data_IF_711713522574
#
_entry.id   IF_711713522574
#
_cell.length_a   1.000
_cell.length_b   1.000
_cell.length_c   1.000
_cell.angle_alpha   90.00
_cell.angle_beta   90.00
_cell.angle_gamma   90.00
#
_symmetry.space_group_name_H-M   'P 1'
#
loop_
_entity.id
_entity.type
_entity.pdbx_description
1 polymer ?
#
# COMPACT_ATOMS: atom_id res chain seq x y z
N UNK A 1 -23.96 -8.81 9.84
CA UNK A 1 -22.91 -10.29 9.15
C UNK A 1 -24.10 -11.47 8.41
N UNK A 2 -24.90 -10.88 8.23
CA UNK A 2 -26.25 -11.81 7.02
C UNK A 2 -26.07 -11.66 6.06
N UNK A 3 -25.89 -10.40 5.68
CA UNK A 3 -26.24 -9.42 4.33
C UNK A 3 -25.28 -9.95 3.26
N UNK A 4 -23.99 -9.85 3.49
CA UNK A 4 -22.96 -9.83 2.67
C UNK A 4 -23.14 -11.19 2.38
N UNK A 5 -22.91 -12.09 3.12
CA UNK A 5 -22.22 -13.79 2.85
C UNK A 5 -24.07 -14.10 1.84
N UNK A 6 -25.40 -13.57 1.85
CA UNK A 6 -26.38 -13.29 1.09
C UNK A 6 -26.00 -12.57 -0.24
N UNK A 7 -25.21 -12.03 -0.56
CA UNK A 7 -24.96 -11.46 -1.42
C UNK A 7 -23.56 -11.41 -2.18
N UNK A 8 -22.78 -12.69 -1.85
CA UNK A 8 -21.51 -12.71 -2.07
C UNK A 8 -20.90 -14.21 -1.69
N UNK A 9 -21.72 -14.60 -0.98
CA UNK A 9 -21.19 -16.29 -0.55
C UNK A 9 -20.22 -16.47 0.64
N UNK A 10 -20.08 -17.16 1.02
CA UNK A 10 -18.83 -17.49 2.25
C UNK A 10 -17.62 -16.88 2.01
N UNK A 11 -16.88 -16.07 3.03
CA UNK A 11 -15.42 -15.08 2.81
C UNK A 11 -14.57 -16.35 2.15
N UNK A 12 -13.73 -16.06 1.37
CA UNK A 12 -12.51 -17.13 0.66
C UNK A 12 -11.10 -16.56 1.36
N UNK A 13 -10.28 -17.52 1.84
CA UNK A 13 -8.97 -16.81 2.36
C UNK A 13 -8.11 -17.90 1.54
N UNK A 14 -6.96 -17.41 1.49
CA UNK A 14 -5.84 -17.90 1.04
C UNK A 14 -4.46 -17.86 2.04
N UNK A 15 -3.94 -18.81 2.20
CA UNK A 15 -2.85 -18.62 3.01
C UNK A 15 -1.70 -18.77 2.07
N UNK A 16 -0.60 -17.44 1.92
CA UNK A 16 0.59 -17.31 1.16
C UNK A 16 1.14 -17.06 2.17
N UNK A 17 2.81 -17.33 1.65
CA UNK A 17 3.89 -17.92 2.36
C UNK A 17 4.82 -16.43 2.81
N UNK A 18 4.51 -15.56 2.04
CA UNK A 18 5.15 -14.14 1.98
C UNK A 18 4.00 -12.99 3.06
N UNK A 19 2.58 -12.91 2.38
CA UNK A 19 1.90 -12.20 2.72
C UNK A 19 1.03 -12.63 3.90
N UNK A 20 0.96 -14.27 4.47
CA UNK A 20 0.41 -14.92 5.21
C UNK A 20 -0.96 -14.75 4.26
N UNK A 21 -2.25 -14.63 6.20
CA UNK A 21 -3.29 -15.13 5.85
C UNK A 21 -4.33 -13.83 4.58
N UNK A 22 -4.86 -14.18 3.45
CA UNK A 22 -5.49 -12.87 2.84
C UNK A 22 -6.79 -13.31 2.58
N UNK A 23 -7.65 -12.13 2.80
CA UNK A 23 -8.91 -12.35 2.35
C UNK A 23 -8.91 -11.92 1.00
N UNK A 24 -10.30 -12.74 0.20
CA UNK A 24 -10.53 -12.36 -0.72
C UNK A 24 -12.34 -11.46 -0.95
N UNK A 25 -12.11 -10.29 -1.34
CA UNK A 25 -12.93 -9.16 -1.56
C UNK A 25 -13.17 -9.17 -3.49
N UNK A 26 -14.71 -9.58 -3.30
CA UNK A 26 -15.07 -10.18 -5.05
C UNK A 26 -15.24 -8.59 -5.07
N UNK A 27 -14.89 -7.98 -6.14
CA UNK A 27 -15.80 -6.45 -6.45
C UNK A 27 -17.17 -6.70 -7.72
N UNK A 28 -17.41 -7.77 -8.23
CA UNK A 28 -18.02 -8.56 -8.66
C UNK A 28 -18.61 -9.63 -8.82
N UNK A 29 -20.06 -10.08 -9.13
CA UNK A 29 -20.25 -11.31 -9.42
C UNK A 29 -19.72 -11.77 -10.10
N UNK A 30 -18.96 -11.76 -11.39
CA UNK A 30 -18.23 -12.42 -12.33
C UNK A 30 -16.82 -12.73 -12.08
N UNK A 31 -16.64 -12.77 -10.51
CA UNK A 31 -15.15 -12.89 -9.89
C UNK A 31 -14.18 -12.20 -10.07
N UNK A 32 -14.50 -11.09 -10.58
CA UNK A 32 -13.25 -9.82 -10.11
C UNK A 32 -13.20 -9.63 -8.88
N UNK A 33 -12.09 -9.23 -8.04
CA UNK A 33 -11.75 -8.96 -6.57
C UNK A 33 -10.28 -8.60 -6.49
N UNK A 34 -10.18 -8.60 -5.35
CA UNK A 34 -8.29 -8.30 -4.86
C UNK A 34 -8.08 -8.99 -3.61
N UNK A 35 -7.03 -8.99 -3.09
CA UNK A 35 -6.62 -9.77 -1.53
C UNK A 35 -7.04 -8.68 -0.84
N UNK A 36 -6.99 -8.35 0.17
CA UNK A 36 -6.95 -7.55 1.90
C UNK A 36 -6.24 -8.25 2.84
N UNK A 37 -5.08 -7.85 3.30
CA UNK A 37 -4.57 -8.48 4.70
C UNK A 37 -3.34 -7.71 5.36
N UNK A 38 -3.22 -8.18 6.00
CA UNK A 38 -1.94 -7.43 7.11
C UNK A 38 -0.75 -7.81 6.96
N UNK A 39 0.35 -7.35 6.74
CA UNK A 39 1.98 -7.86 6.67
C UNK A 39 2.44 -7.07 7.70
N UNK A 40 3.45 -7.35 8.78
CA UNK A 40 4.92 -6.78 9.20
C UNK A 40 5.79 -6.57 8.20
N UNK A 41 6.06 -5.13 7.72
CA UNK A 41 6.45 -4.57 7.03
C UNK A 41 8.15 -4.40 7.60
N UNK A 42 9.24 -4.88 6.62
CA UNK A 42 10.76 -5.64 7.16
C UNK A 42 11.59 -4.33 7.40
N UNK A 43 11.51 -3.94 6.77
CA UNK A 43 12.08 -2.09 6.69
C UNK A 43 12.19 -1.42 8.31
N UNK A 44 10.66 -1.65 8.42
CA UNK A 44 10.52 -0.28 9.51
C UNK A 44 9.66 -1.22 10.75
N UNK A 45 9.39 -2.43 10.95
CA UNK A 45 8.50 -3.77 11.54
C UNK A 45 7.35 -2.81 11.94
N UNK A 46 6.55 -2.01 11.08
CA UNK A 46 5.05 -1.68 11.53
C UNK A 46 4.12 -2.49 10.53
N UNK A 47 3.35 -3.01 11.26
CA UNK A 47 2.70 -3.53 10.42
C UNK A 47 1.20 -2.98 9.74
N UNK A 48 1.46 -3.15 8.21
CA UNK A 48 0.69 -2.62 7.77
C UNK A 48 -0.50 -3.42 7.04
N UNK A 49 -1.42 -2.40 6.43
CA UNK A 49 -2.76 -3.01 5.14
C UNK A 49 -2.28 -3.53 3.80
N UNK A 50 -2.22 -4.41 3.51
CA UNK A 50 -1.78 -4.78 2.34
C UNK A 50 -3.58 -4.93 1.16
N UNK A 51 -3.45 -4.84 0.28
CA UNK A 51 -4.25 -4.87 -0.55
C UNK A 51 -3.74 -5.46 -2.27
N UNK A 52 -3.88 -6.31 -2.58
CA UNK A 52 -3.11 -7.27 -3.93
C UNK A 52 -3.98 -7.19 -5.03
N UNK A 53 -3.95 -6.75 -5.95
CA UNK A 53 -4.86 -6.97 -7.50
C UNK A 53 -4.49 -8.64 -7.49
N UNK A 54 -4.91 -9.53 -7.38
CA UNK A 54 -4.18 -10.95 -7.67
C UNK A 54 -5.35 -11.80 -8.09
N UNK A 55 -5.01 -13.24 -9.20
CA UNK A 55 -5.57 -14.04 -9.28
C UNK A 55 -6.44 -14.51 -7.99
N UNK A 56 -7.55 -14.95 -8.08
CA UNK A 56 -8.51 -15.98 -6.98
C UNK A 56 -7.34 -16.63 -6.09
N UNK A 57 -6.60 -17.22 -6.95
CA UNK A 57 -5.63 -18.19 -6.39
C UNK A 57 -4.95 -18.01 -5.39
N UNK A 58 -4.30 -16.29 -5.56
CA UNK A 58 -3.54 -16.23 -4.60
C UNK A 58 -2.53 -15.02 -5.34
N UNK A 59 -1.72 -13.85 -4.42
CA UNK A 59 -0.70 -13.23 -5.49
C UNK A 59 0.39 -14.41 -6.26
N UNK A 60 0.71 -13.68 -7.23
CA UNK A 60 1.48 -13.75 -8.02
C UNK A 60 3.34 -14.18 -7.56
N UNK A 61 3.72 -14.48 -8.33
CA UNK A 61 5.35 -15.01 -7.91
C UNK A 61 6.14 -13.12 -8.52
N UNK A 62 5.49 -12.70 -9.35
CA UNK A 62 5.99 -11.25 -10.04
C UNK A 62 5.69 -10.13 -8.54
N UNK A 63 4.16 -10.54 -7.89
CA UNK A 63 4.13 -9.35 -7.04
C UNK A 63 4.77 -9.65 -5.84
N UNK A 64 4.96 -11.12 -5.41
CA UNK A 64 6.02 -11.20 -4.37
C UNK A 64 7.42 -10.92 -4.83
N UNK A 65 8.14 -10.67 -5.70
CA UNK A 65 9.25 -10.06 -6.13
C UNK A 65 8.90 -8.53 -5.92
N UNK A 66 7.86 -8.22 -6.55
CA UNK A 66 7.99 -6.75 -6.48
C UNK A 66 7.46 -6.13 -4.84
N UNK A 67 7.16 -6.72 -3.54
CA UNK A 67 7.10 -6.74 -2.07
C UNK A 67 8.13 -6.64 -2.09
N UNK A 68 8.91 -8.04 -2.12
CA UNK A 68 10.55 -7.43 -1.30
C UNK A 68 11.58 -6.94 -2.50
N UNK A 69 11.46 -6.21 -3.79
CA UNK A 69 11.97 -4.65 -3.90
C UNK A 69 11.35 -4.17 -3.48
N UNK A 70 10.59 -3.34 -3.39
CA UNK A 70 9.87 -2.58 -2.38
C UNK A 70 10.28 -2.09 -1.10
N UNK A 71 10.42 -3.49 -0.56
CA UNK A 71 11.48 -3.71 1.12
C UNK A 71 12.86 -2.85 0.60
N UNK A 72 13.54 -3.80 0.00
CA UNK A 72 14.81 -3.50 -0.45
C UNK A 72 15.65 -2.11 -0.50
N UNK A 73 14.43 -1.26 -1.58
CA UNK A 73 14.54 0.22 -1.87
C UNK A 73 14.15 0.99 -0.48
N UNK A 74 13.26 0.67 0.30
CA UNK A 74 12.28 1.56 0.96
C UNK A 74 13.19 3.12 1.41
N UNK A 75 14.54 2.68 2.09
CA UNK A 75 15.42 3.56 2.25
C UNK A 75 15.42 4.86 0.67
N UNK A 76 15.50 4.48 -0.43
CA UNK A 76 15.51 5.12 -0.80
C UNK A 76 14.30 5.70 -1.35
N UNK A 77 13.13 4.96 -1.25
CA UNK A 77 11.64 5.73 -1.67
C UNK A 77 11.28 6.85 -0.69
N UNK A 78 11.58 6.75 0.59
CA UNK A 78 11.49 7.72 1.63
C UNK A 78 12.34 8.80 1.46
N UNK A 79 13.32 8.49 0.47
CA UNK A 79 14.20 10.23 0.17
C UNK A 79 13.44 10.82 -0.50
N UNK A 80 12.64 10.35 -1.84
CA UNK A 80 11.88 10.81 -2.59
C UNK A 80 10.62 11.15 -2.42
N UNK A 81 10.09 10.23 -1.78
CA UNK A 81 8.59 10.55 -1.02
C UNK A 81 8.53 11.77 -0.23
N UNK A 82 9.76 11.78 0.98
CA UNK A 82 9.94 13.21 1.34
C UNK A 82 9.44 14.57 1.26
N UNK A 83 10.74 14.67 -0.37
CA UNK A 83 10.72 15.69 -1.22
C UNK A 83 9.28 16.46 -1.35
N UNK A 84 8.27 15.24 -1.51
CA UNK A 84 6.92 15.96 -2.08
C UNK A 84 5.87 15.77 -1.29
N UNK A 85 6.44 14.79 -0.36
CA UNK A 85 4.96 15.68 1.27
C UNK A 85 5.78 16.65 2.03
N UNK A 86 6.69 17.16 1.49
CA UNK A 86 7.23 18.32 2.33
C UNK A 86 6.51 19.42 1.57
N UNK A 87 6.44 19.22 -0.16
CA UNK A 87 5.75 20.12 -1.14
C UNK A 87 4.81 20.49 -0.64
N UNK A 88 4.09 19.39 -0.33
CA UNK A 88 2.67 19.02 -0.48
C UNK A 88 2.13 19.68 1.03
N UNK A 89 2.85 19.32 1.78
CA UNK A 89 2.41 19.90 3.36
C UNK A 89 2.78 21.50 3.31
N UNK A 90 3.81 22.12 3.32
CA UNK A 90 4.35 23.36 2.61
C UNK A 90 2.54 24.40 2.03
N UNK A 91 2.05 23.87 1.23
CA UNK A 91 0.87 24.46 0.59
C UNK A 91 -0.41 24.44 2.03
N UNK A 92 -0.08 23.40 2.90
CA UNK A 92 -1.08 24.24 4.35
C UNK A 92 -0.24 24.68 5.47
N UNK A 93 1.05 24.34 6.06
CA UNK A 93 1.31 24.52 6.93
C UNK A 93 3.08 25.22 6.39
N UNK A 94 3.49 26.79 6.37
CA UNK A 94 4.32 27.27 5.50
C UNK A 94 6.14 26.64 6.37
N UNK A 95 6.85 26.76 5.70
CA UNK A 95 7.99 26.43 6.34
C UNK A 95 8.01 25.05 7.11
N UNK A 96 7.17 23.84 6.46
CA UNK A 96 7.01 22.56 7.20
C UNK A 96 8.76 22.09 6.74
N UNK A 97 8.89 21.00 7.33
CA UNK A 97 10.30 20.06 7.12
C UNK A 97 10.41 18.62 7.92
N UNK A 98 10.78 17.95 7.21
CA UNK A 98 10.82 16.71 7.97
C UNK A 98 12.39 16.35 8.09
N UNK A 99 12.40 16.23 9.44
CA UNK A 99 13.89 15.88 9.49
C UNK A 99 14.42 14.86 9.81
N UNK A 100 13.44 13.57 10.28
CA UNK A 100 13.59 12.09 10.05
C UNK A 100 12.35 11.62 9.62
N UNK A 101 12.43 10.97 8.68
CA UNK A 101 11.03 10.62 8.17
C UNK A 101 10.95 9.17 8.64
N UNK A 102 11.62 8.30 9.07
CA UNK A 102 11.29 7.40 9.63
C UNK A 102 10.56 7.59 11.15
N UNK A 103 11.34 8.39 11.87
CA UNK A 103 10.44 8.86 13.21
C UNK A 103 9.06 9.23 13.03
N UNK A 104 9.04 9.78 11.86
CA UNK A 104 8.10 11.20 11.72
C UNK A 104 6.97 10.61 10.40
N UNK A 105 6.96 9.58 9.90
CA UNK A 105 5.71 9.08 8.92
C UNK A 105 6.29 7.10 9.15
N UNK A 106 5.03 6.75 9.29
CA UNK A 106 4.74 5.32 9.90
C UNK A 106 4.10 4.74 8.59
N UNK A 107 4.26 3.72 7.69
CA UNK A 107 3.53 3.24 6.36
C UNK A 107 2.56 2.09 7.00
N UNK A 108 1.51 2.65 6.96
CA UNK A 108 -0.06 1.89 7.13
C UNK A 108 -0.66 1.24 6.21
N UNK A 109 -0.24 1.11 5.01
CA UNK A 109 -1.01 0.81 4.08
C UNK A 109 -0.35 0.72 2.33
N UNK A 110 -0.18 -0.44 1.96
CA UNK A 110 0.07 -0.85 0.11
C UNK A 110 -0.90 -1.34 -0.58
N UNK A 111 -1.06 -1.03 -1.31
CA UNK A 111 -1.57 -1.51 -3.07
C UNK A 111 -0.43 -1.93 -3.12
N UNK A 112 -0.83 -3.14 -3.80
CA UNK A 112 0.43 -4.09 -4.77
C UNK A 112 -1.01 -3.88 -6.27
N UNK A 113 -0.70 -3.48 -7.25
CA UNK A 113 -1.41 -4.20 -8.37
C UNK A 113 -1.20 -5.38 -8.85
N UNK A 114 -2.05 -5.72 -10.15
CA UNK A 114 -1.99 -6.63 -11.28
C UNK A 114 -0.75 -6.52 -11.98
N UNK A 115 0.71 -7.10 -11.74
CA UNK A 115 1.53 -6.71 -12.99
C UNK A 115 1.78 -7.73 -14.57
N UNK A 116 1.62 -6.17 -15.34
CA UNK A 116 2.00 -6.86 -16.88
C UNK A 116 3.44 -6.85 -17.10
N UNK A 117 3.96 -7.52 -17.99
CA UNK A 117 5.27 -7.80 -18.31
C UNK A 117 5.62 -6.63 -19.57
N UNK A 118 6.25 -5.93 -19.80
CA UNK A 118 6.62 -3.99 -20.03
C UNK A 118 6.01 -3.14 -19.59
N UNK A 119 4.69 -3.31 -19.05
CA UNK A 119 3.93 -1.98 -18.46
C UNK A 119 4.98 -1.37 -17.29
N UNK A 120 4.71 0.07 -17.09
CA UNK A 120 4.85 0.85 -15.28
C UNK A 120 4.01 0.25 -14.47
N UNK A 121 4.41 -0.17 -13.49
CA UNK A 121 3.57 -0.12 -12.54
C UNK A 121 3.59 1.02 -11.55
N UNK A 122 2.06 1.24 -11.30
CA UNK A 122 1.50 2.26 -10.76
C UNK A 122 1.01 1.16 -9.42
N UNK A 123 1.65 1.93 -8.16
CA UNK A 123 1.17 1.75 -6.74
C UNK A 123 1.23 2.27 -5.84
N UNK A 124 0.81 2.35 -4.59
CA UNK A 124 0.34 3.38 -3.12
C UNK A 124 1.00 2.75 -2.66
N UNK A 125 1.45 3.48 -1.65
CA UNK A 125 1.98 3.33 -0.27
C UNK A 125 1.81 4.38 0.86
N UNK A 126 0.75 4.50 1.96
CA UNK A 126 0.39 5.36 2.39
C UNK A 126 0.79 4.90 4.12
N UNK A 127 0.88 6.38 4.37
CA UNK A 127 1.21 6.62 5.72
C UNK A 127 0.71 7.46 6.78
N UNK A 128 0.57 6.86 8.00
CA UNK A 128 0.12 7.76 9.05
C UNK A 128 1.52 8.86 9.75
N UNK A 129 1.11 10.22 9.95
CA UNK A 129 2.02 11.04 10.95
C UNK A 129 1.70 11.81 11.89
N UNK A 130 2.26 11.80 12.81
CA UNK A 130 1.69 12.73 14.17
C UNK A 130 1.91 14.48 13.77
N UNK A 131 2.02 14.85 12.41
CA UNK A 131 2.23 16.30 12.17
C UNK A 131 0.85 16.86 11.65
N UNK A 132 0.15 15.40 11.12
CA UNK A 132 -1.20 15.42 10.60
C UNK A 132 -2.39 14.17 11.06
N UNK A 133 -2.19 13.92 12.98
CA UNK A 133 -3.18 12.67 13.15
C UNK A 133 -4.63 12.47 12.50
N UNK A 134 -4.83 13.17 11.78
CA UNK A 134 -6.47 12.84 11.08
C UNK A 134 -6.36 12.88 9.74
N UNK A 135 -5.18 12.56 9.10
CA UNK A 135 -4.88 12.34 7.93
C UNK A 135 -4.05 11.06 7.09
N UNK A 136 -4.45 10.82 6.24
CA UNK A 136 -3.31 9.96 5.25
C UNK A 136 -2.53 10.47 4.76
N UNK A 137 -1.54 10.35 4.44
CA UNK A 137 -0.60 10.76 3.45
C UNK A 137 -0.43 9.57 2.85
N UNK A 138 -0.77 10.01 1.39
CA UNK A 138 -0.71 8.58 -0.10
C UNK A 138 0.15 9.04 -0.73
N UNK A 139 1.52 8.35 -1.10
CA UNK A 139 2.04 8.55 -2.41
C UNK A 139 2.09 7.55 -3.65
N UNK A 140 1.94 8.06 -4.75
CA UNK A 140 1.21 6.84 -5.77
C UNK A 140 2.51 6.98 -6.87
N UNK A 141 3.06 5.95 -6.86
CA UNK A 141 3.97 5.18 -7.60
C UNK A 141 4.39 4.71 -9.22
N UNK A 142 5.29 5.46 -9.92
CA UNK A 142 5.43 4.91 -10.70
C UNK A 142 6.17 3.84 -11.16
N UNK A 143 6.55 2.58 -11.30
CA UNK A 143 7.72 2.00 -11.25
C UNK A 143 8.30 2.23 -9.54
N UNK A 144 9.30 2.88 -9.35
CA UNK A 144 9.90 3.20 -8.38
C UNK A 144 9.98 4.96 -7.83
N UNK A 145 9.35 5.78 -8.51
CA UNK A 145 9.38 7.28 -9.20
C UNK A 145 8.06 7.75 -8.14
N UNK A 146 8.39 8.77 -7.11
CA UNK A 146 6.85 9.42 -6.77
C UNK A 146 6.26 10.14 -7.47
N UNK A 147 5.13 9.93 -7.96
CA UNK A 147 4.51 10.73 -8.74
C UNK A 147 3.77 11.81 -8.10
N UNK A 148 2.65 11.69 -7.13
CA UNK A 148 1.80 12.13 -6.71
C UNK A 148 1.87 11.93 -5.16
N UNK A 149 1.58 12.63 -4.25
CA UNK A 149 1.18 12.97 -3.00
C UNK A 149 -0.29 13.14 -2.77
N UNK A 150 -1.36 12.34 -1.94
CA UNK A 150 -2.74 12.68 -1.34
C UNK A 150 -2.46 12.85 -0.56
N UNK A 151 -3.48 13.82 0.09
CA UNK A 151 -3.37 13.98 1.81
C UNK A 151 -5.51 13.74 2.18
N UNK A 152 -5.73 12.43 2.80
CA UNK A 152 -6.99 11.93 2.81
C UNK A 152 -7.44 12.30 4.78
N UNK A 153 -9.01 12.36 4.91
CA UNK A 153 -9.53 12.18 6.08
C UNK A 153 -10.86 12.43 5.91
#
# INVERSE_FOLDING_TARGET
MKIWEFLFGKPVYVQDAEFGRLQWIATDRKGQGYFEGTRTFGPTGHTLSITLNAPRTGPTAAQRAFWHAIEARYPQLTDAAQVLIEAELRHWKPGFTVHDFQAEFWPVGLDIPALAEGQPVAWELAFETHHDPNHMITVLWRDFAPSVVRIDG
#
